data_IF_882100438863
#
_entry.id   IF_882100438863
#
_cell.length_a   1.000
_cell.length_b   1.000
_cell.length_c   1.000
_cell.angle_alpha   90.00
_cell.angle_beta   90.00
_cell.angle_gamma   90.00
#
_symmetry.space_group_name_H-M   'P 1'
#
loop_
_entity.id
_entity.type
_entity.pdbx_description
1 polymer ?
#
# COMPACT_ATOMS: atom_id res chain seq x y z
N UNK A 1 -7.75 16.03 -16.09
CA UNK A 1 -7.03 15.65 -15.16
C UNK A 1 -7.57 15.11 -13.91
N UNK A 2 -7.44 13.83 -13.12
CA UNK A 2 -7.90 12.98 -12.13
C UNK A 2 -8.32 14.07 -11.22
N UNK A 3 -7.45 15.18 -10.63
CA UNK A 3 -7.54 15.37 -9.25
C UNK A 3 -8.45 17.02 -9.38
N UNK A 4 -8.42 17.24 -10.66
CA UNK A 4 -8.82 18.76 -11.03
C UNK A 4 -10.25 18.86 -11.01
N UNK A 5 -10.98 17.80 -11.28
CA UNK A 5 -12.27 16.99 -10.37
C UNK A 5 -12.81 17.50 -9.07
N UNK A 6 -11.97 17.12 -8.23
CA UNK A 6 -11.92 17.33 -6.81
C UNK A 6 -11.62 18.67 -6.21
N UNK A 7 -10.75 19.54 -6.58
CA UNK A 7 -10.56 20.80 -6.27
C UNK A 7 -9.32 21.50 -7.32
N UNK A 8 -8.80 22.86 -7.02
CA UNK A 8 -8.05 23.71 -7.24
C UNK A 8 -6.83 23.25 -6.26
N UNK A 9 -5.50 23.06 -7.06
CA UNK A 9 -4.22 22.90 -6.48
C UNK A 9 -3.11 23.66 -7.29
N UNK A 10 -1.77 23.69 -6.40
CA UNK A 10 -0.76 24.03 -7.24
C UNK A 10 0.23 23.46 -6.80
N UNK A 11 0.93 22.99 -8.11
CA UNK A 11 2.34 22.19 -7.93
C UNK A 11 3.48 23.00 -7.56
N UNK A 12 4.51 22.63 -6.92
CA UNK A 12 5.71 23.05 -6.54
C UNK A 12 6.85 21.85 -6.36
N UNK A 13 7.60 22.70 -7.54
CA UNK A 13 9.32 21.31 -7.23
C UNK A 13 10.13 22.28 -6.18
N UNK A 14 10.31 20.75 -5.74
CA UNK A 14 11.39 21.35 -4.47
C UNK A 14 12.61 20.84 -4.30
N UNK A 15 12.86 19.77 -5.08
CA UNK A 15 14.29 18.46 -5.39
C UNK A 15 13.93 17.66 -6.12
N UNK A 16 14.90 17.04 -7.11
CA UNK A 16 14.98 16.04 -8.07
C UNK A 16 13.94 14.96 -7.24
N UNK A 17 12.83 14.91 -7.94
CA UNK A 17 11.62 13.84 -7.35
C UNK A 17 10.87 14.41 -6.22
N UNK A 18 11.12 15.37 -5.87
CA UNK A 18 10.50 15.84 -4.60
C UNK A 18 9.28 16.97 -4.94
N UNK A 19 8.10 17.09 -4.52
CA UNK A 19 7.05 18.11 -5.48
C UNK A 19 6.26 18.05 -3.69
N UNK A 20 5.91 19.34 -4.06
CA UNK A 20 4.43 19.99 -2.37
C UNK A 20 3.68 20.42 -3.85
N UNK A 21 2.75 19.48 -3.31
CA UNK A 21 1.23 20.11 -3.75
C UNK A 21 0.45 20.70 -2.60
N UNK A 22 0.17 21.69 -2.85
CA UNK A 22 -1.35 22.95 -2.08
C UNK A 22 -2.39 22.66 -2.57
N UNK A 23 -2.98 22.07 -1.76
CA UNK A 23 -4.86 22.53 -1.99
C UNK A 23 -5.46 23.36 -1.16
N UNK A 24 -6.11 23.71 -2.18
CA UNK A 24 -7.26 24.73 -1.93
C UNK A 24 -7.96 24.95 -0.49
N UNK A 25 -8.70 23.58 -0.82
CA UNK A 25 -9.12 22.56 0.23
C UNK A 25 -8.76 21.40 0.69
N UNK A 26 -8.89 21.10 2.40
CA UNK A 26 -8.83 20.30 2.64
C UNK A 26 -9.22 19.09 2.16
N UNK A 27 -11.07 18.81 2.21
CA UNK A 27 -11.11 18.24 1.54
C UNK A 27 -10.71 17.68 0.28
N UNK A 28 -10.07 18.19 -0.38
CA UNK A 28 -9.61 17.76 -1.43
C UNK A 28 -8.34 16.98 -1.47
N UNK A 29 -7.40 17.45 -0.90
CA UNK A 29 -6.45 16.90 -0.28
C UNK A 29 -7.23 15.77 0.15
N UNK A 30 -8.01 15.23 1.44
CA UNK A 30 -7.75 14.20 2.23
C UNK A 30 -8.36 12.92 0.79
N UNK A 31 -9.12 13.73 -0.12
CA UNK A 31 -9.93 12.45 -1.12
C UNK A 31 -8.89 12.26 -2.40
N UNK A 32 -7.87 12.95 -1.84
CA UNK A 32 -6.74 12.63 -2.89
C UNK A 32 -5.49 11.89 -2.23
N UNK A 33 -5.46 11.70 -1.08
CA UNK A 33 -4.75 10.63 -0.44
C UNK A 33 -5.29 9.66 -0.34
N UNK A 34 -6.89 9.26 -0.05
CA UNK A 34 -7.63 8.59 0.20
C UNK A 34 -7.74 7.18 -1.02
N UNK A 35 -7.53 7.83 -1.92
CA UNK A 35 -8.35 7.30 -3.59
C UNK A 35 -6.94 7.20 -4.11
N UNK A 36 -5.76 6.59 -3.98
CA UNK A 36 -4.52 6.63 -4.65
C UNK A 36 -4.37 4.82 -4.96
N UNK A 37 -3.69 4.45 -5.31
CA UNK A 37 -2.34 4.93 -5.78
C UNK A 37 -2.62 5.87 -7.23
N UNK A 38 -1.39 7.11 -7.11
CA UNK A 38 -1.98 7.51 -8.27
C UNK A 38 -0.29 7.48 -9.66
N UNK A 39 -0.75 7.68 -10.62
CA UNK A 39 0.09 7.45 -11.59
C UNK A 39 0.65 8.25 -12.71
N UNK A 40 1.12 9.04 -13.31
CA UNK A 40 1.69 10.33 -13.87
C UNK A 40 2.64 9.90 -14.57
N UNK A 41 2.42 9.67 -15.87
CA UNK A 41 3.00 9.42 -17.05
C UNK A 41 3.71 8.25 -17.19
N UNK A 42 3.28 6.99 -16.30
CA UNK A 42 3.65 5.70 -16.15
C UNK A 42 4.45 5.73 -14.92
N UNK A 43 4.60 6.63 -14.25
CA UNK A 43 5.32 6.70 -12.65
C UNK A 43 4.61 7.01 -11.68
N UNK A 44 4.64 6.01 -10.53
CA UNK A 44 3.64 5.34 -9.34
C UNK A 44 4.40 6.83 -8.33
N UNK A 45 3.68 8.06 -8.11
CA UNK A 45 3.23 8.84 -7.25
C UNK A 45 3.30 8.17 -5.76
N UNK A 46 4.25 8.32 -4.40
CA UNK A 46 4.02 8.26 -3.04
C UNK A 46 3.27 9.59 -2.78
N UNK A 47 2.27 9.93 -2.22
CA UNK A 47 1.81 10.83 -1.40
C UNK A 47 1.54 10.93 0.21
N UNK A 48 2.25 11.63 0.67
CA UNK A 48 2.12 12.11 2.09
C UNK A 48 1.75 12.86 2.49
N UNK A 49 1.04 13.62 3.52
CA UNK A 49 -0.05 14.77 4.06
C UNK A 49 2.01 15.30 4.67
N UNK A 50 2.20 16.26 4.40
CA UNK A 50 2.91 17.47 4.70
C UNK A 50 3.06 17.66 5.69
N UNK A 51 4.20 17.53 6.83
CA UNK A 51 3.98 18.40 8.55
C UNK A 51 5.90 18.94 8.56
N UNK A 52 5.50 20.12 9.57
CA UNK A 52 6.92 20.69 9.71
C UNK A 52 8.03 19.39 10.29
N UNK A 53 9.25 19.82 9.33
CA UNK A 53 10.21 18.80 10.44
C UNK A 53 10.34 17.49 8.91
N UNK A 54 9.77 17.73 8.21
CA UNK A 54 9.63 16.32 7.16
C UNK A 54 11.01 17.00 6.33
N UNK A 55 11.83 15.78 5.65
CA UNK A 55 12.76 15.82 4.95
C UNK A 55 11.77 16.33 3.65
N UNK A 56 12.46 17.13 2.85
CA UNK A 56 12.32 17.36 1.45
C UNK A 56 13.25 16.44 0.44
N UNK A 57 13.90 15.82 0.69
CA UNK A 57 14.71 15.03 -0.05
C UNK A 57 14.14 13.61 -0.93
N UNK A 58 14.71 13.08 -2.11
CA UNK A 58 13.78 11.49 -1.98
C UNK A 58 14.86 10.76 -1.23
N UNK A 59 13.76 10.52 -0.24
CA UNK A 59 14.72 9.14 0.43
C UNK A 59 14.94 7.82 -0.06
N UNK A 60 15.67 7.22 -0.32
CA UNK A 60 15.57 6.12 -0.26
C UNK A 60 14.72 5.17 -0.19
N UNK A 61 13.37 4.51 -0.69
CA UNK A 61 12.34 4.30 -0.07
C UNK A 61 12.98 2.67 -0.68
N UNK A 62 13.67 2.17 0.41
CA UNK A 62 13.67 0.28 0.44
C UNK A 62 12.66 -0.17 1.03
N UNK A 63 11.45 0.10 1.25
CA UNK A 63 10.38 -0.89 1.25
C UNK A 63 9.02 0.00 0.70
N UNK A 64 8.14 -0.63 0.59
CA UNK A 64 6.92 -0.55 0.16
C UNK A 64 5.52 -1.03 0.66
N UNK A 65 4.22 -0.36 0.95
CA UNK A 65 3.06 -0.93 1.74
C UNK A 65 2.52 -1.85 0.37
N UNK A 66 2.36 -3.05 -0.06
CA UNK A 66 1.33 -3.23 -1.25
C UNK A 66 0.11 -4.49 -0.87
N UNK A 67 -0.64 -4.25 -1.51
CA UNK A 67 -1.78 -4.89 -0.93
C UNK A 67 -1.96 -6.26 -1.52
N UNK A 68 -1.66 -7.62 -1.37
CA UNK A 68 -1.51 -8.99 -1.60
C UNK A 68 -2.83 -8.79 -1.44
N UNK A 69 -3.44 -9.66 -2.44
CA UNK A 69 -4.71 -11.08 -3.03
C UNK A 69 -4.35 -12.29 -2.53
N UNK A 70 -3.88 -12.93 -1.71
CA UNK A 70 -3.95 -15.07 -1.01
C UNK A 70 -4.61 -15.61 -1.25
N UNK A 71 -4.94 -16.18 -2.43
CA UNK A 71 -5.93 -17.11 -2.89
C UNK A 71 -5.93 -18.73 -2.65
N UNK A 72 -6.60 -19.60 -2.68
CA UNK A 72 -6.68 -21.07 -1.98
C UNK A 72 -5.48 -20.98 -0.92
N UNK A 73 -6.19 -20.03 0.26
CA UNK A 73 -5.52 -19.82 1.21
C UNK A 73 -6.54 -21.84 2.26
N UNK A 74 -5.26 -22.65 3.21
CA UNK A 74 -6.24 -23.49 3.74
C UNK A 74 -7.04 -22.72 4.46
N UNK A 75 -8.03 -23.45 4.92
CA UNK A 75 -9.24 -23.17 6.20
C UNK A 75 -8.48 -22.95 7.32
N UNK A 76 -8.32 -23.82 7.81
CA UNK A 76 -7.26 -23.91 9.12
C UNK A 76 -6.60 -22.33 9.45
N UNK A 77 -5.83 -21.79 8.39
CA UNK A 77 -4.51 -20.74 7.97
C UNK A 77 -5.76 -19.81 8.09
N UNK A 78 -6.61 -19.70 7.89
CA UNK A 78 -7.69 -18.50 7.96
C UNK A 78 -8.02 -17.74 9.31
N UNK A 79 -6.70 -17.44 9.82
CA UNK A 79 -6.56 -16.36 11.67
C UNK A 79 -5.53 -15.24 10.96
N UNK A 80 -5.73 -14.35 11.69
CA UNK A 80 -5.35 -13.48 11.72
C UNK A 80 -3.20 -14.20 11.83
N UNK A 81 -3.11 -14.59 13.07
CA UNK A 81 -1.77 -15.15 12.87
C UNK A 81 -1.37 -16.10 11.49
N UNK A 82 -2.10 -17.27 11.00
CA UNK A 82 -1.99 -18.10 10.10
C UNK A 82 -1.72 -17.29 8.68
N UNK A 83 -2.87 -15.89 8.27
CA UNK A 83 -2.54 -15.37 7.33
C UNK A 83 -1.47 -14.29 7.44
N UNK A 84 -0.84 -14.13 8.53
CA UNK A 84 0.15 -13.23 8.89
C UNK A 84 1.17 -14.11 8.18
N UNK A 85 1.28 -15.54 9.11
CA UNK A 85 2.58 -16.09 8.74
C UNK A 85 3.01 -16.40 7.20
N UNK A 86 1.75 -16.50 6.08
CA UNK A 86 1.58 -16.66 4.97
C UNK A 86 1.97 -15.66 3.93
N UNK A 87 1.71 -14.40 4.90
CA UNK A 87 2.26 -12.99 4.58
C UNK A 87 3.86 -12.58 4.40
N UNK A 88 4.15 -13.09 5.47
CA UNK A 88 5.30 -13.10 6.12
C UNK A 88 6.62 -13.13 5.31
N UNK A 89 6.14 -14.07 4.41
CA UNK A 89 7.29 -14.80 3.29
C UNK A 89 7.57 -13.62 2.47
N UNK A 90 6.82 -12.47 2.07
CA UNK A 90 6.89 -11.79 1.31
C UNK A 90 7.14 -10.12 1.88
N UNK A 91 7.47 -9.89 3.22
CA UNK A 91 7.65 -9.08 4.11
C UNK A 91 6.86 -8.96 5.55
N UNK A 92 6.75 -7.48 5.84
CA UNK A 92 5.92 -7.60 6.81
C UNK A 92 4.56 -7.03 6.95
N UNK A 93 3.79 -7.88 7.25
CA UNK A 93 2.55 -7.95 6.89
C UNK A 93 1.80 -6.75 8.07
N UNK A 94 1.55 -5.74 7.60
CA UNK A 94 0.65 -4.23 8.23
C UNK A 94 -0.36 -4.55 8.33
N UNK A 95 -1.64 -4.58 7.83
CA UNK A 95 -3.03 -4.29 7.72
C UNK A 95 -3.63 -5.57 7.04
N UNK A 96 -5.18 -6.18 7.35
CA UNK A 96 -5.98 -6.75 6.96
C UNK A 96 -7.36 -6.05 6.53
N UNK A 97 -7.90 -6.06 5.31
CA UNK A 97 -9.24 -5.00 4.87
C UNK A 97 -10.05 -5.96 5.99
N UNK A 98 -11.03 -5.41 5.89
CA UNK A 98 -12.36 -5.38 6.55
C UNK A 98 -13.05 -6.83 6.22
N UNK A 99 -13.19 -7.16 4.95
CA UNK A 99 -13.77 -8.43 4.75
C UNK A 99 -12.90 -9.73 4.97
N UNK A 100 -11.41 -9.71 4.84
CA UNK A 100 -10.67 -10.30 5.26
C UNK A 100 -10.70 -10.87 7.08
N UNK A 101 -10.64 -9.81 7.54
CA UNK A 101 -10.31 -9.59 9.33
C UNK A 101 -12.36 -9.75 9.45
N UNK A 102 -13.37 -9.94 9.14
CA UNK A 102 -14.26 -10.33 9.57
C UNK A 102 -14.58 -11.89 8.73
N UNK A 103 -13.94 -12.24 8.19
CA UNK A 103 -13.84 -13.75 7.21
C UNK A 103 -15.49 -13.66 6.75
N UNK A 104 -15.69 -12.92 6.10
CA UNK A 104 -16.97 -12.47 5.29
C UNK A 104 -17.18 -13.14 4.07
N UNK A 105 -15.57 -13.13 3.63
CA UNK A 105 -15.08 -14.10 2.19
C UNK A 105 -14.27 -14.66 2.25
N UNK A 106 -14.28 -16.37 1.94
CA UNK A 106 -12.70 -17.04 2.41
C UNK A 106 -12.16 -17.41 0.76
N UNK A 107 -12.72 -16.87 -0.05
CA UNK A 107 -12.30 -17.26 -1.69
C UNK A 107 -11.11 -16.28 -1.46
N UNK A 108 -10.59 -15.23 -1.13
CA UNK A 108 -9.10 -14.40 -1.03
C UNK A 108 -8.86 -14.32 0.21
N UNK A 109 -7.87 -13.68 0.64
CA UNK A 109 -7.45 -12.65 2.09
C UNK A 109 -6.36 -11.63 1.10
N UNK A 110 -6.85 -10.37 1.55
CA UNK A 110 -6.22 -9.48 1.07
C UNK A 110 -5.47 -8.33 2.25
N UNK A 111 -4.19 -8.28 1.88
CA UNK A 111 -3.06 -8.15 3.30
C UNK A 111 -2.13 -6.77 2.83
N UNK A 112 -2.37 -5.97 3.18
CA UNK A 112 -0.96 -5.22 3.01
C UNK A 112 -0.02 -5.49 3.55
N UNK A 113 1.20 -5.66 3.01
CA UNK A 113 2.82 -6.07 3.29
C UNK A 113 3.45 -4.77 3.00
N UNK A 114 4.69 -4.82 3.97
CA UNK A 114 5.31 -3.39 3.70
C UNK A 114 6.79 -4.85 3.28
N UNK A 115 7.17 -4.47 1.64
CA UNK A 115 7.79 -5.32 0.88
C UNK A 115 9.23 -4.78 0.49
N UNK A 116 10.48 -5.57 0.61
CA UNK A 116 11.37 -4.64 0.24
C UNK A 116 11.11 -4.09 -1.61
N UNK A 117 11.22 -2.47 -1.58
CA UNK A 117 11.19 -1.95 -3.01
C UNK A 117 11.62 -2.62 -4.12
N UNK A 118 12.89 -3.63 -4.04
CA UNK A 118 13.96 -4.67 -4.54
C UNK A 118 13.33 -5.50 -4.81
N UNK A 119 12.09 -6.32 -3.90
CA UNK A 119 11.94 -7.61 -4.01
C UNK A 119 11.18 -8.10 -5.40
N UNK A 120 11.69 -9.28 -5.70
CA UNK A 120 10.79 -9.69 -6.35
C UNK A 120 9.34 -10.49 -6.01
N UNK A 121 7.73 -10.14 -6.74
CA UNK A 121 6.32 -10.39 -6.70
C UNK A 121 6.28 -12.00 -7.33
N UNK A 122 6.52 -13.23 -6.35
CA UNK A 122 6.43 -14.22 -6.51
C UNK A 122 4.87 -14.19 -7.09
N UNK A 123 4.61 -15.65 -7.87
CA UNK A 123 3.09 -15.72 -8.29
C UNK A 123 2.65 -16.94 -7.47
N UNK A 124 3.32 -17.71 -6.40
CA UNK A 124 2.80 -18.50 -5.58
C UNK A 124 3.80 -18.78 -4.29
N UNK A 125 3.18 -18.84 -3.09
CA UNK A 125 4.24 -18.94 -1.87
C UNK A 125 3.84 -20.68 -1.57
N UNK A 126 4.89 -21.59 -1.16
CA UNK A 126 4.93 -22.50 -0.43
C UNK A 126 4.75 -23.00 0.89
N UNK A 127 3.99 -23.80 1.24
CA UNK A 127 3.61 -23.72 2.61
C UNK A 127 3.96 -24.94 3.16
N UNK A 128 5.18 -25.02 4.23
CA UNK A 128 5.89 -26.78 4.53
C UNK A 128 4.41 -26.61 5.96
N UNK A 129 3.42 -27.22 5.21
CA UNK A 129 2.18 -27.56 6.56
C UNK A 129 3.26 -28.75 7.12
N UNK A 130 3.80 -28.61 8.53
CA UNK A 130 4.11 -29.81 9.56
C UNK A 130 2.54 -30.58 9.45
N UNK A 131 2.16 -31.53 9.02
CA UNK A 131 1.64 -32.75 8.95
C UNK A 131 1.76 -33.45 10.21
N UNK A 132 0.60 -33.42 10.84
CA UNK A 132 0.94 -34.10 12.51
C UNK A 132 0.57 -35.34 12.25
#
# INVERSE_FOLDING_TARGET
>A
RKWGHVGSFSFHSVSSGVFLIKFDNGHARDWVLDNGPWDIWGYHIALRKWSKGMSLKLEECNSIPIWVKLSNVPIHLWSKLGLSYIASVLGRPLYMDAPTTNRQNLSFARICVDMSATSSFPNSISLDLEDG
#
